data_IF_631086279698
#
_entry.id   IF_631086279698
#
_cell.length_a   1.000
_cell.length_b   1.000
_cell.length_c   1.000
_cell.angle_alpha   90.00
_cell.angle_beta   90.00
_cell.angle_gamma   90.00
#
_symmetry.space_group_name_H-M   'P 1'
#
loop_
_entity.id
_entity.type
_entity.pdbx_description
1 polymer ?
#
# COMPACT_ATOMS: atom_id res chain seq x y z
N UNK A 1 -24.89 2.09 2.37
CA UNK A 1 -23.57 2.52 2.81
C UNK A 1 -22.82 2.96 2.11
N UNK A 2 -22.39 3.40 0.85
CA UNK A 2 -21.72 3.08 -0.68
C UNK A 2 -20.33 3.15 -0.48
N UNK A 3 -19.40 1.83 -0.28
CA UNK A 3 -18.16 1.51 0.65
C UNK A 3 -17.44 1.53 -0.88
N UNK A 4 -17.76 2.65 -1.80
CA UNK A 4 -16.97 2.96 -3.03
C UNK A 4 -16.28 4.03 -2.61
N UNK A 5 -15.35 4.19 -1.44
CA UNK A 5 -15.02 4.97 -1.21
C UNK A 5 -13.67 4.68 -0.42
N UNK A 6 -12.53 3.91 -1.07
CA UNK A 6 -11.55 3.10 -0.57
C UNK A 6 -10.31 3.83 -1.56
N UNK A 7 -10.64 4.93 -2.20
CA UNK A 7 -9.49 5.69 -3.10
C UNK A 7 -9.02 6.58 -2.04
N UNK A 8 -7.55 6.80 -1.78
CA UNK A 8 -6.84 7.51 -1.21
C UNK A 8 -6.87 8.50 -2.23
N UNK A 9 -6.44 8.67 -3.19
CA UNK A 9 -6.25 9.88 -4.37
C UNK A 9 -7.36 9.65 -4.98
N UNK A 10 -7.98 10.42 -6.03
CA UNK A 10 -8.36 10.19 -7.57
C UNK A 10 -8.20 9.76 -8.14
N UNK A 11 -6.70 9.51 -8.75
CA UNK A 11 -6.49 8.36 -9.35
C UNK A 11 -6.12 7.12 -8.84
N UNK A 12 -6.11 6.46 -7.72
CA UNK A 12 -5.56 5.13 -7.11
C UNK A 12 -6.63 4.24 -7.79
N UNK A 13 -5.93 2.49 -8.05
CA UNK A 13 -6.59 2.00 -8.95
C UNK A 13 -7.74 1.60 -8.04
N UNK A 14 -8.73 0.68 -8.71
CA UNK A 14 -9.92 0.39 -7.64
C UNK A 14 -9.87 -0.74 -7.47
N UNK A 15 -10.23 -1.35 -6.16
CA UNK A 15 -9.83 -2.65 -5.23
C UNK A 15 -10.60 -3.68 -6.92
N UNK A 16 -10.05 -5.00 -7.29
CA UNK A 16 -10.71 -5.73 -7.81
C UNK A 16 -11.66 -6.49 -7.05
N UNK A 17 -12.93 -7.03 -8.23
CA UNK A 17 -14.17 -7.79 -7.43
C UNK A 17 -13.86 -9.16 -8.27
N UNK A 18 -14.32 -9.89 -7.51
CA UNK A 18 -14.32 -11.44 -7.52
C UNK A 18 -15.43 -11.23 -8.74
N UNK A 19 -15.30 -13.18 -9.16
CA UNK A 19 -16.36 -13.34 -10.04
C UNK A 19 -18.06 -13.17 -9.48
N UNK A 20 -18.28 -13.35 -8.50
CA UNK A 20 -19.42 -13.15 -7.60
C UNK A 20 -19.57 -11.52 -7.26
N UNK A 21 -18.81 -10.72 -7.60
CA UNK A 21 -19.19 -9.18 -8.01
C UNK A 21 -18.50 -8.28 -6.34
N UNK A 22 -18.02 -9.52 -5.42
CA UNK A 22 -17.69 -9.11 -3.74
C UNK A 22 -16.01 -8.65 -3.94
N UNK A 23 -15.90 -7.29 -3.80
CA UNK A 23 -14.31 -6.94 -3.31
C UNK A 23 -13.67 -8.31 -2.93
N UNK A 24 -12.49 -8.00 -4.09
CA UNK A 24 -11.25 -9.41 -3.30
C UNK A 24 -10.29 -9.32 -2.02
N UNK A 25 -10.12 -10.22 -1.11
CA UNK A 25 -9.65 -10.50 0.34
C UNK A 25 -8.44 -9.68 0.10
N UNK A 26 -8.44 -9.02 1.31
CA UNK A 26 -7.23 -8.09 1.41
C UNK A 26 -6.43 -9.18 2.16
N UNK A 27 -5.45 -9.07 1.57
CA UNK A 27 -4.06 -10.19 2.88
C UNK A 27 -3.16 -8.91 3.08
N UNK A 28 -2.01 -9.03 3.98
CA UNK A 28 -1.03 -8.53 4.50
C UNK A 28 -0.24 -8.74 3.87
N UNK A 29 0.50 -7.69 2.49
CA UNK A 29 1.83 -7.55 1.95
C UNK A 29 3.10 -7.26 2.87
N UNK A 30 3.13 -5.91 4.19
CA UNK A 30 4.10 -6.16 4.56
C UNK A 30 3.75 -4.79 5.89
N UNK A 31 4.39 -4.61 6.70
CA UNK A 31 4.34 -4.24 7.75
C UNK A 31 5.38 -3.38 8.07
N UNK A 32 4.91 -1.37 8.34
CA UNK A 32 6.03 -0.55 8.64
C UNK A 32 6.41 -0.16 9.77
N UNK A 33 6.81 -1.10 10.68
CA UNK A 33 6.96 -0.51 11.99
C UNK A 33 7.19 1.02 12.21
N UNK A 34 8.50 2.17 11.79
CA UNK A 34 9.61 2.74 11.99
C UNK A 34 8.85 3.85 11.53
N UNK A 35 8.01 3.85 10.26
CA UNK A 35 7.74 5.69 9.64
C UNK A 35 6.80 5.11 9.00
N UNK A 36 5.41 5.88 8.80
CA UNK A 36 4.04 6.26 8.21
C UNK A 36 4.23 6.44 7.15
N UNK A 37 5.75 7.57 6.87
CA UNK A 37 6.14 7.52 5.28
C UNK A 37 6.56 6.66 4.75
N UNK A 38 6.98 5.82 5.13
CA UNK A 38 7.60 4.61 4.37
C UNK A 38 6.04 4.04 4.35
N UNK A 39 5.10 3.55 4.56
CA UNK A 39 4.15 2.98 4.35
C UNK A 39 2.97 3.98 3.02
N UNK A 40 3.52 5.25 3.19
CA UNK A 40 2.91 5.93 2.15
C UNK A 40 3.86 5.88 0.61
N UNK A 41 4.86 5.83 1.01
CA UNK A 41 5.84 5.59 -0.10
C UNK A 41 5.91 4.20 -0.60
N UNK A 42 5.51 3.41 -0.19
CA UNK A 42 5.40 1.51 -0.73
C UNK A 42 3.59 2.22 -1.21
N UNK A 43 3.03 2.53 -0.68
CA UNK A 43 1.57 2.68 -1.12
C UNK A 43 1.57 3.04 -2.51
N UNK A 44 2.38 4.53 -2.72
CA UNK A 44 2.45 5.30 -4.13
C UNK A 44 3.50 4.57 -5.10
N UNK A 45 4.42 3.68 -4.50
CA UNK A 45 5.04 2.74 -5.17
C UNK A 45 4.25 2.02 -6.31
N UNK A 46 3.55 1.02 -5.46
CA UNK A 46 2.38 0.05 -5.95
C UNK A 46 1.07 0.82 -6.49
N UNK A 47 0.76 2.28 -6.59
CA UNK A 47 0.10 2.49 -6.97
C UNK A 47 0.12 3.02 -8.42
N UNK A 48 1.99 2.92 -8.74
CA UNK A 48 2.54 3.37 -9.81
C UNK A 48 2.41 2.04 -10.73
N UNK A 49 2.64 1.21 -10.35
CA UNK A 49 2.24 -0.65 -10.80
C UNK A 49 0.62 -0.85 -11.10
N UNK A 50 -0.16 0.44 -10.67
CA UNK A 50 -1.81 0.05 -10.66
C UNK A 50 -1.98 -1.28 -10.21
N UNK A 51 -1.29 -1.15 -8.84
CA UNK A 51 -2.01 -1.92 -7.68
C UNK A 51 -2.18 -1.48 -6.84
N UNK A 52 -3.84 -1.32 -6.13
CA UNK A 52 -4.52 -0.96 -5.10
C UNK A 52 -4.06 -1.58 -3.84
N UNK A 53 -3.28 -0.77 -3.10
CA UNK A 53 -3.12 -1.21 -1.29
C UNK A 53 -3.68 0.05 -0.87
N UNK A 54 -3.91 -0.37 0.87
CA UNK A 54 -4.32 0.65 1.93
C UNK A 54 -3.51 0.10 3.13
N UNK A 55 -3.33 1.53 3.94
CA UNK A 55 -2.79 0.83 5.12
C UNK A 55 -3.45 0.79 6.00
N UNK A 56 -3.77 -0.05 7.15
CA UNK A 56 -4.51 -0.17 8.32
C UNK A 56 -3.32 0.16 9.47
N UNK A 57 -3.95 0.82 10.70
CA UNK A 57 -3.34 0.72 12.27
C UNK A 57 -3.99 0.12 12.19
N UNK A 58 -3.36 -0.80 13.24
CA UNK A 58 -3.45 -1.82 14.12
C UNK A 58 -3.83 -1.80 15.73
N UNK A 59 -4.96 -2.17 16.44
CA UNK A 59 -4.81 -1.94 17.87
C UNK A 59 -5.15 -0.26 18.03
N UNK A 60 -4.46 0.57 18.50
CA UNK A 60 -4.29 2.06 19.34
C UNK A 60 -3.46 3.16 18.22
N UNK A 61 -3.33 2.15 17.21
CA UNK A 61 -2.17 2.85 16.49
C UNK A 61 -3.00 3.91 15.90
N UNK A 62 -4.57 3.93 15.41
CA UNK A 62 -4.92 4.97 14.75
C UNK A 62 -5.19 6.09 15.50
N UNK A 63 -5.24 5.73 16.96
CA UNK A 63 -5.44 6.84 17.88
C UNK A 63 -4.38 7.60 18.32
N UNK A 64 -3.37 6.60 18.65
CA UNK A 64 -1.62 7.08 18.67
C UNK A 64 -1.47 8.39 17.46
N UNK A 65 -1.72 7.64 16.29
CA UNK A 65 -1.48 8.57 14.88
C UNK A 65 -1.88 9.87 15.39
N UNK A 66 -3.81 9.84 16.10
CA UNK A 66 -3.87 11.16 15.88
C UNK A 66 -3.92 12.17 17.48
N UNK A 67 -3.21 11.57 18.06
CA UNK A 67 -2.73 12.04 19.42
C UNK A 67 -1.71 12.79 19.06
N UNK A 68 -0.48 11.53 18.61
CA UNK A 68 1.08 11.74 18.55
C UNK A 68 1.66 12.16 17.40
N UNK A 69 1.01 12.35 16.54
CA UNK A 69 0.86 12.36 15.01
C UNK A 69 1.53 11.09 13.99
N UNK A 70 2.07 10.15 15.19
CA UNK A 70 2.83 8.37 14.67
C UNK A 70 1.85 7.95 15.54
N UNK A 71 1.84 6.16 14.63
CA UNK A 71 0.95 4.87 15.34
C UNK A 71 2.34 4.38 15.74
N UNK A 72 2.64 4.33 17.39
CA UNK A 72 3.10 3.81 17.61
C UNK A 72 3.51 2.16 17.83
N UNK A 73 2.40 1.85 16.89
CA UNK A 73 2.49 0.36 16.67
C UNK A 73 2.51 -0.20 14.80
N UNK A 74 3.08 1.41 14.28
CA UNK A 74 3.75 1.10 12.90
C UNK A 74 2.59 1.22 12.05
N UNK A 75 2.26 0.83 10.86
CA UNK A 75 0.92 0.66 9.95
C UNK A 75 1.42 -0.75 9.02
N UNK A 76 0.45 -1.16 9.01
CA UNK A 76 0.07 -2.73 7.88
C UNK A 76 -0.39 -2.13 6.58
N UNK A 77 0.03 -3.13 5.84
CA UNK A 77 0.17 -2.71 4.65
C UNK A 77 -0.46 -4.19 3.61
N UNK A 78 -1.49 -3.68 3.50
CA UNK A 78 -3.15 -4.97 2.41
C UNK A 78 -2.91 -4.99 1.15
N UNK A 79 -2.41 -5.55 -0.27
CA UNK A 79 -3.02 -5.83 -1.12
C UNK A 79 -4.05 -7.07 -1.54
N UNK A 80 -4.76 -6.61 -2.58
CA UNK A 80 -5.58 -7.99 -2.88
C UNK A 80 -4.84 -9.17 -3.07
N UNK A 81 -5.74 -10.40 -2.52
CA UNK A 81 -4.81 -11.93 -2.51
C UNK A 81 -4.45 -12.08 -4.09
N UNK A 82 -5.10 -11.44 -5.32
CA UNK A 82 -4.43 -11.82 -6.40
C UNK A 82 -3.31 -11.08 -7.01
N UNK A 83 -2.58 -10.06 -6.44
CA UNK A 83 -2.20 -9.14 -6.83
C UNK A 83 -0.92 -9.37 -5.38
N UNK A 84 -1.01 -10.13 -4.46
CA UNK A 84 0.23 -10.53 -3.66
C UNK A 84 1.10 -10.56 -4.10
N UNK A 85 1.95 -11.96 -4.69
CA UNK A 85 2.91 -11.83 -5.40
C UNK A 85 3.35 -11.23 -6.52
N UNK A 86 2.63 -10.07 -7.52
CA UNK A 86 3.17 -9.47 -8.34
C UNK A 86 3.56 -8.19 -7.14
N UNK A 87 2.90 -7.70 -5.55
CA UNK A 87 3.01 -6.57 -4.57
C UNK A 87 4.68 -7.17 -3.93
N UNK A 88 4.82 -7.78 -3.99
CA UNK A 88 6.17 -8.83 -3.17
C UNK A 88 7.49 -8.85 -4.33
N UNK A 89 6.99 -9.39 -5.19
CA UNK A 89 8.28 -8.88 -6.21
C UNK A 89 8.47 -7.28 -6.67
N UNK A 90 7.65 -6.74 -6.62
CA UNK A 90 8.07 -5.36 -6.82
C UNK A 90 8.59 -4.81 -5.41
N UNK A 91 8.58 -5.17 -4.34
CA UNK A 91 8.82 -4.49 -2.86
C UNK A 91 10.77 -5.15 -2.51
N UNK A 92 10.70 -6.89 -3.50
CA UNK A 92 12.03 -7.05 -3.79
C UNK A 92 12.85 -6.58 -4.69
N UNK A 93 12.57 -6.27 -5.25
CA UNK A 93 12.95 -6.13 -6.56
C UNK A 93 13.98 -4.43 -6.35
N UNK A 94 15.34 -4.73 -6.71
CA UNK A 94 16.14 -3.51 -6.30
C UNK A 94 15.97 -2.24 -7.12
N UNK A 95 15.90 -1.52 -6.72
CA UNK A 95 16.20 0.13 -7.48
C UNK A 95 16.86 -0.68 -8.69
N UNK A 96 16.25 0.03 -9.82
CA UNK A 96 16.98 -0.18 -11.35
C UNK A 96 17.87 1.09 -10.94
N UNK A 97 19.33 0.78 -10.61
CA UNK A 97 20.60 2.18 -10.67
C UNK A 97 19.97 2.26 -12.42
N UNK A 98 19.40 2.91 -13.05
CA UNK A 98 19.77 3.69 -14.05
C UNK A 98 21.11 3.75 -14.43
N UNK A 99 22.03 3.46 -15.13
CA UNK A 99 23.17 4.02 -15.89
C UNK A 99 23.78 4.99 -15.99
N UNK A 100 24.04 5.98 -15.41
CA UNK A 100 24.55 7.09 -15.39
C UNK A 100 25.01 7.28 -17.22
N UNK A 101 24.13 8.28 -18.01
CA UNK A 101 24.57 8.49 -19.03
C UNK A 101 25.30 9.36 -19.07
N UNK A 102 26.61 9.04 -19.94
CA UNK A 102 28.08 9.69 -19.81
C UNK A 102 26.95 10.87 -20.70
N UNK A 103 27.37 12.08 -19.86
CA UNK A 103 27.43 13.50 -20.59
C UNK A 103 28.07 13.75 -21.48
N UNK A 104 27.84 14.19 -22.83
CA UNK A 104 28.81 14.17 -23.70
C UNK A 104 29.23 15.12 -24.22
#
# INVERSE_FOLDING_TARGET
MDNSKWAFAPDAPEWPVNAKGEKERAVLLTSTFDSTADADMLISLLAAYRIPCFKYFDYEGGAGKVINGFSGYGASLYVPASLLEDAKEILEAEPVEEPEQPQA
#
